data_IF_000353959470
#
_entry.id   IF_000353959470
#
_cell.length_a   1.000
_cell.length_b   1.000
_cell.length_c   1.000
_cell.angle_alpha   90.00
_cell.angle_beta   90.00
_cell.angle_gamma   90.00
#
_symmetry.space_group_name_H-M   'P 1'
#
loop_
_entity.id
_entity.type
_entity.pdbx_description
1 polymer ?
#
# COMPACT_ATOMS: atom_id res chain seq x y z
N UNK A 1 -0.65 5.99 -4.33
CA UNK A 1 -0.54 6.64 -3.37
C UNK A 1 -1.25 7.62 -3.03
N UNK A 2 -2.50 7.71 -2.24
CA UNK A 2 -3.20 8.82 -1.16
C UNK A 2 -3.56 7.97 0.40
N UNK A 3 -3.12 9.09 0.71
CA UNK A 3 -3.67 8.96 2.15
C UNK A 3 -3.57 10.24 3.05
N UNK A 4 -4.30 10.73 4.01
CA UNK A 4 -4.55 11.99 4.62
C UNK A 4 -4.27 13.09 4.04
N UNK A 5 -4.65 13.49 2.61
CA UNK A 5 -3.88 14.78 2.10
C UNK A 5 -2.82 14.57 1.59
N UNK A 6 -2.19 13.44 1.25
CA UNK A 6 -0.83 12.60 0.98
C UNK A 6 -1.39 12.30 -0.81
N UNK A 7 -1.01 12.40 -1.91
CA UNK A 7 -1.14 11.94 -3.33
C UNK A 7 -0.38 12.09 -4.39
N UNK A 8 0.99 10.91 -4.26
CA UNK A 8 2.24 11.15 -4.81
C UNK A 8 2.38 9.66 -5.19
N UNK A 9 3.10 9.43 -6.37
CA UNK A 9 3.59 8.38 -6.86
C UNK A 9 4.81 7.50 -6.13
N UNK A 10 4.51 6.20 -6.10
CA UNK A 10 5.38 5.24 -5.15
C UNK A 10 5.77 4.15 -5.82
N UNK A 11 6.57 3.35 -5.67
CA UNK A 11 6.89 2.18 -6.50
C UNK A 11 6.48 0.84 -5.76
N UNK A 12 5.74 -0.20 -6.12
CA UNK A 12 5.42 -0.83 -5.44
C UNK A 12 5.62 -2.48 -5.78
N UNK A 13 5.46 -3.25 -5.02
CA UNK A 13 5.64 -4.82 -4.98
C UNK A 13 4.05 -5.47 -4.57
N UNK A 14 3.70 -6.27 -4.90
CA UNK A 14 2.62 -7.03 -4.72
C UNK A 14 3.06 -8.56 -4.78
N UNK A 15 3.10 -9.11 -3.49
CA UNK A 15 2.94 -10.46 -3.06
C UNK A 15 1.68 -11.51 -3.53
N UNK A 16 2.05 -12.31 -4.75
CA UNK A 16 0.45 -12.68 -4.99
C UNK A 16 -0.07 -12.80 -6.47
N UNK A 17 -0.66 -13.31 -7.15
CA UNK A 17 -1.62 -13.13 -7.96
C UNK A 17 -2.83 -12.07 -7.48
N UNK A 18 -3.04 -10.71 -8.41
CA UNK A 18 -4.05 -9.92 -8.13
C UNK A 18 -5.46 -10.67 -8.70
N UNK A 19 -5.91 -11.69 -9.46
CA UNK A 19 -6.60 -12.37 -10.02
C UNK A 19 -7.01 -13.16 -8.95
N UNK A 20 -6.13 -13.60 -7.93
CA UNK A 20 -6.83 -14.30 -6.91
C UNK A 20 -7.67 -13.77 -5.32
N UNK A 21 -7.95 -12.15 -5.67
CA UNK A 21 -8.00 -11.04 -4.72
C UNK A 21 -9.68 -11.29 -4.87
N UNK A 22 -10.28 -12.53 -4.18
CA UNK A 22 -12.01 -12.42 -4.25
C UNK A 22 -12.43 -11.51 -2.77
N UNK A 23 -13.52 -11.09 -2.94
CA UNK A 23 -14.12 -10.47 -1.91
C UNK A 23 -14.01 -11.41 -0.83
N UNK A 24 -13.74 -11.27 0.76
CA UNK A 24 -13.53 -12.01 1.82
C UNK A 24 -12.99 -13.47 1.60
N UNK A 25 -11.80 -13.61 1.04
CA UNK A 25 -11.10 -14.83 1.01
C UNK A 25 -9.02 -14.47 1.76
N UNK A 26 -9.04 -13.56 0.71
CA UNK A 26 -7.55 -13.28 1.41
C UNK A 26 -7.09 -11.95 0.84
N UNK A 27 -6.18 -11.49 1.97
CA UNK A 27 -5.84 -10.25 1.84
C UNK A 27 -4.36 -10.21 0.68
N UNK A 28 -4.19 -10.01 -0.51
CA UNK A 28 -3.01 -9.53 -1.04
C UNK A 28 -2.32 -8.64 0.03
N UNK A 29 -0.67 -8.80 0.02
CA UNK A 29 0.53 -8.07 0.54
C UNK A 29 1.22 -7.60 -0.28
N UNK A 30 1.42 -6.46 0.44
CA UNK A 30 2.58 -5.63 -0.72
C UNK A 30 3.70 -4.74 0.13
N UNK A 31 4.72 -4.40 -0.52
CA UNK A 31 5.48 -3.72 -0.08
C UNK A 31 5.54 -2.04 -0.88
N UNK A 32 5.33 -1.01 -0.12
CA UNK A 32 5.82 0.28 -1.55
C UNK A 32 7.19 1.12 -1.06
N UNK A 33 8.03 1.40 -1.72
CA UNK A 33 8.97 2.28 -1.70
C UNK A 33 8.98 3.96 -1.52
N UNK A 34 9.26 4.49 -0.53
CA UNK A 34 8.77 6.51 -0.93
C UNK A 34 10.14 6.74 -0.19
N UNK A 35 10.16 8.33 0.52
CA UNK A 35 11.04 8.84 1.13
C UNK A 35 10.70 8.45 3.00
N UNK A 36 11.10 8.05 3.79
CA UNK A 36 11.01 7.86 5.14
C UNK A 36 9.82 8.43 5.86
N UNK A 37 9.90 9.73 5.24
CA UNK A 37 8.80 10.57 6.07
C UNK A 37 7.54 10.69 5.40
N UNK A 38 7.71 10.19 4.08
CA UNK A 38 5.99 9.45 3.79
C UNK A 38 5.53 7.97 4.10
N UNK A 39 6.62 7.11 4.19
CA UNK A 39 6.80 5.71 4.50
C UNK A 39 6.11 6.17 6.15
N UNK A 40 6.45 6.68 6.87
CA UNK A 40 6.01 6.92 8.25
C UNK A 40 4.74 7.57 8.37
N UNK A 41 4.13 8.45 7.66
CA UNK A 41 3.51 8.88 7.49
C UNK A 41 1.99 7.93 7.01
N UNK A 42 2.15 7.10 6.14
CA UNK A 42 1.54 6.14 5.35
C UNK A 42 1.11 5.18 6.38
N UNK A 43 2.00 4.96 7.15
CA UNK A 43 1.77 3.91 8.56
C UNK A 43 0.70 4.76 9.65
N UNK A 44 1.33 5.80 9.57
CA UNK A 44 0.47 6.51 10.63
C UNK A 44 -1.21 7.29 10.10
N UNK A 45 -1.42 6.39 9.21
CA UNK A 45 -2.71 6.88 8.19
C UNK A 45 -3.22 5.78 8.51
N UNK A 46 -2.60 4.63 8.67
CA UNK A 46 -3.68 3.16 8.70
C UNK A 46 -3.82 2.81 7.43
N UNK A 47 -5.01 3.41 6.35
CA UNK A 47 -5.59 3.43 5.85
C UNK A 47 -5.08 4.45 4.52
N UNK A 48 -5.11 3.92 3.60
CA UNK A 48 -4.91 4.46 1.81
C UNK A 48 -5.36 3.64 0.75
N UNK A 49 -5.18 4.63 -0.41
CA UNK A 49 -5.43 3.94 -1.73
C UNK A 49 -4.24 3.68 -2.47
N UNK A 50 -3.91 2.71 -2.99
CA UNK A 50 -2.69 2.35 -4.22
C UNK A 50 -3.55 2.30 -5.96
N UNK A 51 -3.14 3.14 -6.32
CA UNK A 51 -3.15 3.03 -7.77
C UNK A 51 -2.36 2.42 -8.58
N UNK A 52 -2.94 1.27 -9.16
CA UNK A 52 -1.84 -0.05 -9.98
C UNK A 52 -1.57 0.46 -11.06
N UNK A 53 -0.17 -0.12 -11.69
CA UNK A 53 -0.60 0.66 -13.38
C UNK A 53 -1.10 0.26 -14.70
N UNK A 54 -2.07 -0.81 -14.24
CA UNK A 54 -3.15 -1.23 -15.14
C UNK A 54 -4.28 -0.35 -14.79
N UNK A 55 -4.35 1.35 -13.87
CA UNK A 55 -5.64 2.24 -13.80
C UNK A 55 -6.21 1.83 -12.12
N UNK A 56 -6.26 0.46 -11.54
CA UNK A 56 -7.24 0.32 -11.13
C UNK A 56 -6.84 0.58 -9.53
N UNK A 57 -7.74 1.37 -8.91
CA UNK A 57 -7.56 1.57 -7.59
C UNK A 57 -7.67 0.73 -6.17
N UNK A 58 -7.00 0.45 -5.29
CA UNK A 58 -7.32 -0.72 -4.61
C UNK A 58 -7.16 0.10 -3.06
N UNK A 59 -8.23 -0.19 -2.03
CA UNK A 59 -7.78 -0.04 -0.84
C UNK A 59 -6.62 -0.47 0.10
N UNK A 60 -5.89 -0.16 0.20
CA UNK A 60 -4.91 -0.50 1.47
C UNK A 60 -4.93 -0.36 2.74
N UNK A 61 -5.02 -1.41 3.49
CA UNK A 61 -4.09 -1.42 4.74
C UNK A 61 -2.57 -1.27 5.69
N UNK A 62 -2.35 -0.57 5.99
CA UNK A 62 -0.82 -0.61 6.18
C UNK A 62 -0.67 -1.61 7.34
N UNK A 63 0.45 -2.55 7.31
CA UNK A 63 0.44 -3.99 8.29
C UNK A 63 1.88 -3.52 8.97
N UNK A 64 2.71 -2.82 8.63
CA UNK A 64 4.26 -2.44 9.08
C UNK A 64 4.28 -1.45 8.04
N UNK A 65 6.00 -0.60 8.44
CA UNK A 65 6.82 -0.22 8.72
C UNK A 65 8.09 -0.01 9.52
N UNK A 66 9.32 -0.21 8.63
CA UNK A 66 10.81 -0.06 9.42
C UNK A 66 11.10 1.27 9.72
N UNK A 67 11.37 1.53 11.07
CA UNK A 67 12.14 3.15 11.51
C UNK A 67 13.26 3.06 10.68
N UNK A 68 13.63 4.57 9.99
CA UNK A 68 14.25 4.90 9.55
C UNK A 68 14.39 4.00 7.69
N UNK A 69 13.96 3.58 7.54
CA UNK A 69 13.57 2.74 6.13
C UNK A 69 12.90 4.09 5.01
N UNK A 70 12.62 3.60 3.88
CA UNK A 70 12.05 4.22 2.53
C UNK A 70 10.94 3.25 2.34
N UNK A 71 11.17 1.89 3.25
CA UNK A 71 9.84 0.63 3.23
C UNK A 71 8.52 0.92 3.80
N UNK A 72 7.24 0.88 3.30
CA UNK A 72 6.21 0.42 3.82
C UNK A 72 5.77 -0.80 4.06
N UNK A 73 4.76 -1.63 4.53
CA UNK A 73 4.10 -3.06 4.02
C UNK A 73 2.84 -2.41 4.31
N UNK A 74 1.99 -3.03 3.65
CA UNK A 74 0.37 -2.86 3.33
C UNK A 74 -0.24 -4.31 2.63
N UNK A 75 -1.30 -4.33 2.93
CA UNK A 75 -2.54 -5.44 2.33
C UNK A 75 -3.62 -4.70 1.47
N UNK A 76 -3.67 -5.46 0.69
CA UNK A 76 -4.65 -5.08 -0.42
C UNK A 76 -5.70 -5.70 -0.05
N UNK A 77 -7.50 -5.04 -0.11
CA UNK A 77 -8.35 -5.66 -0.10
C UNK A 77 -9.31 -5.53 -1.29
N UNK A 78 -10.30 -6.28 -1.74
CA UNK A 78 -11.51 -5.77 -2.11
C UNK A 78 -12.45 -4.76 -1.96
#
# INVERSE_FOLDING_TARGET
>A
MSYKGFKGPVAYEIIGALAGLRQGGASLRGSFMTTEEIADNAFKACDGHLRLADGKEYRITMVGYTPGSDTGYFELKI
#
